data_IF_893908890619
#
_entry.id   IF_893908890619
#
_cell.length_a   1.000
_cell.length_b   1.000
_cell.length_c   1.000
_cell.angle_alpha   90.00
_cell.angle_beta   90.00
_cell.angle_gamma   90.00
#
_symmetry.space_group_name_H-M   'P 1'
#
loop_
_entity.id
_entity.type
_entity.pdbx_description
1 polymer ?
#
# COMPACT_ATOMS: atom_id res chain seq x y z
N UNK A 1 13.62 -10.76 18.37
CA UNK A 1 13.21 -10.81 16.61
C UNK A 1 14.31 -10.61 15.82
N UNK A 2 14.57 -11.27 14.71
CA UNK A 2 15.98 -11.06 14.02
C UNK A 2 15.25 -10.04 12.84
N UNK A 3 16.68 -9.01 12.61
CA UNK A 3 15.72 -8.02 11.46
C UNK A 3 16.01 -8.84 10.01
N UNK A 4 15.09 -7.68 9.22
CA UNK A 4 14.98 -8.44 8.33
C UNK A 4 16.49 -8.69 7.55
N UNK A 5 16.89 -9.37 6.13
CA UNK A 5 17.79 -9.25 5.74
C UNK A 5 18.62 -7.79 5.35
N UNK A 6 20.07 -7.80 5.79
CA UNK A 6 21.18 -6.29 5.81
C UNK A 6 20.05 -4.97 6.39
N UNK A 7 19.53 -5.34 6.96
CA UNK A 7 19.11 -4.30 8.56
C UNK A 7 19.95 -4.22 9.21
N UNK A 8 20.97 -2.88 8.89
CA UNK A 8 21.67 -2.06 9.74
C UNK A 8 21.42 -0.59 9.77
N UNK A 9 22.43 0.19 10.75
CA UNK A 9 22.63 1.00 10.52
C UNK A 9 22.37 2.18 9.61
N UNK A 10 23.10 1.80 8.30
CA UNK A 10 23.15 1.84 7.23
C UNK A 10 22.15 1.52 6.09
N UNK A 11 21.25 0.37 6.37
CA UNK A 11 20.03 0.11 5.78
C UNK A 11 18.68 -0.41 6.59
N UNK A 12 17.91 0.14 5.76
CA UNK A 12 17.12 0.72 4.86
C UNK A 12 17.80 2.45 5.18
N UNK A 13 18.10 2.79 3.66
CA UNK A 13 18.27 4.25 3.83
C UNK A 13 17.23 5.26 2.70
N UNK A 14 16.84 6.68 3.14
CA UNK A 14 16.35 7.08 2.66
C UNK A 14 16.82 8.81 2.57
N UNK A 15 16.46 9.50 1.00
CA UNK A 15 16.39 10.87 0.98
C UNK A 15 14.96 11.32 1.59
N UNK A 16 15.50 12.25 2.18
CA UNK A 16 13.89 13.25 2.38
C UNK A 16 13.82 14.14 1.40
N UNK A 17 12.04 14.18 1.30
CA UNK A 17 12.17 15.44 0.53
C UNK A 17 10.27 15.53 0.72
N UNK A 18 9.99 17.08 0.36
CA UNK A 18 8.72 17.51 0.33
C UNK A 18 8.06 17.90 -0.80
N UNK A 19 6.74 17.52 -1.10
CA UNK A 19 6.19 18.33 -1.82
C UNK A 19 5.32 19.29 -1.27
N UNK A 20 5.31 20.75 -2.10
CA UNK A 20 4.45 21.96 -1.56
C UNK A 20 4.16 22.16 0.19
N UNK A 21 5.15 21.33 0.94
CA UNK A 21 5.60 21.53 2.54
C UNK A 21 4.19 20.71 2.82
N UNK A 22 3.49 20.56 1.89
CA UNK A 22 2.68 20.05 2.65
C UNK A 22 2.40 17.92 2.91
N UNK A 23 3.36 17.41 1.93
CA UNK A 23 3.55 16.45 1.73
C UNK A 23 5.04 15.54 1.88
N UNK A 24 4.75 15.32 3.13
CA UNK A 24 6.62 14.24 3.47
C UNK A 24 6.54 13.29 2.94
N UNK A 25 7.67 13.28 2.44
CA UNK A 25 8.22 11.84 1.47
C UNK A 25 9.69 11.75 1.51
N UNK A 26 9.29 10.07 2.05
CA UNK A 26 10.88 9.14 2.23
C UNK A 26 11.06 8.48 0.38
N UNK A 27 12.26 8.73 -0.07
CA UNK A 27 12.79 7.96 -1.28
C UNK A 27 13.63 7.16 -0.46
N UNK A 28 13.45 5.73 -0.81
CA UNK A 28 14.26 5.01 -0.17
C UNK A 28 15.91 4.35 -1.15
N UNK A 29 16.74 3.62 -0.50
CA UNK A 29 18.00 2.94 -1.25
C UNK A 29 17.23 2.51 -2.51
N UNK A 30 17.93 2.66 -3.56
CA UNK A 30 17.25 2.33 -4.81
C UNK A 30 17.13 0.34 -4.72
N UNK A 31 18.36 -0.28 -3.77
CA UNK A 31 18.13 -1.68 -3.64
C UNK A 31 17.00 -2.26 -2.39
N UNK A 32 15.69 -1.28 -2.23
CA UNK A 32 15.14 -0.88 -1.53
C UNK A 32 13.68 -1.27 -2.12
N UNK A 33 13.82 -2.22 -2.94
CA UNK A 33 12.14 -2.22 -3.89
C UNK A 33 11.69 -3.43 -4.19
N UNK A 34 10.58 -3.80 -4.60
CA UNK A 34 10.28 -5.52 -4.95
C UNK A 34 11.24 -6.26 -5.59
N UNK A 35 11.51 -5.58 -6.49
CA UNK A 35 12.54 -5.74 -7.70
C UNK A 35 13.93 -6.59 -7.18
N UNK A 36 14.47 -6.15 -5.98
CA UNK A 36 15.39 -6.19 -5.64
C UNK A 36 15.47 -6.74 -4.01
N UNK A 37 14.70 -6.57 -3.06
CA UNK A 37 14.61 -7.09 -2.27
C UNK A 37 13.94 -8.33 -2.07
N UNK A 38 14.58 -9.11 -1.13
CA UNK A 38 15.95 -9.17 -0.57
C UNK A 38 16.63 -9.67 -1.19
N UNK A 39 18.06 -9.55 -1.17
CA UNK A 39 19.08 -9.94 -2.40
C UNK A 39 19.04 -10.96 -3.01
N UNK A 40 19.43 -10.73 -4.72
CA UNK A 40 19.02 -11.89 -5.27
C UNK A 40 17.80 -12.23 -5.83
N UNK A 41 16.77 -11.39 -4.92
CA UNK A 41 15.33 -11.11 -5.81
C UNK A 41 15.72 -10.55 -7.24
N UNK A 42 15.20 -10.95 -7.83
CA UNK A 42 14.79 -11.34 -9.78
C UNK A 42 13.66 -9.99 -10.19
N UNK A 43 13.06 -9.66 -11.38
CA UNK A 43 11.95 -8.50 -11.65
C UNK A 43 10.96 -9.30 -10.75
N UNK A 44 10.06 -8.53 -9.72
CA UNK A 44 8.69 -8.98 -9.28
C UNK A 44 7.76 -8.45 -9.79
N UNK A 45 6.73 -8.74 -10.06
CA UNK A 45 5.21 -8.22 -10.55
C UNK A 45 4.38 -8.67 -9.22
N UNK A 46 4.70 -8.65 -7.98
CA UNK A 46 4.00 -8.98 -6.60
C UNK A 46 3.73 -7.64 -6.24
N UNK A 47 3.77 -6.77 -6.29
CA UNK A 47 2.97 -5.36 -5.92
C UNK A 47 1.55 -5.32 -5.27
N UNK A 48 0.73 -6.05 -5.77
CA UNK A 48 -0.62 -6.34 -4.90
C UNK A 48 -0.70 -6.86 -3.79
N UNK A 49 0.26 -8.53 -3.57
CA UNK A 49 0.37 -9.17 -2.24
C UNK A 49 1.17 -8.18 -1.70
N UNK A 50 2.50 -7.72 -2.08
CA UNK A 50 3.26 -6.83 -0.75
C UNK A 50 2.01 -5.53 -0.34
N UNK A 51 1.58 -4.63 -1.14
CA UNK A 51 0.19 -3.72 -0.47
C UNK A 51 -0.82 -4.58 0.74
N UNK A 52 -1.02 -5.47 0.11
CA UNK A 52 -2.22 -6.51 1.00
C UNK A 52 -1.34 -6.87 2.15
N UNK A 53 -0.13 -7.64 2.09
CA UNK A 53 0.98 -8.03 3.36
C UNK A 53 1.22 -6.64 4.53
N UNK A 54 1.22 -5.24 3.35
CA UNK A 54 1.94 -4.41 4.68
C UNK A 54 0.54 -4.33 5.47
N UNK A 55 -0.48 -3.69 4.53
CA UNK A 55 -1.93 -3.76 5.23
C UNK A 55 -2.47 -4.53 6.28
N UNK A 56 -2.07 -5.98 6.34
CA UNK A 56 -2.28 -7.00 7.34
C UNK A 56 -1.29 -6.62 8.41
N UNK A 57 -0.16 -6.53 8.41
CA UNK A 57 0.14 -6.44 9.60
C UNK A 57 0.52 -5.04 10.06
N UNK A 58 0.17 -4.36 9.42
CA UNK A 58 -0.25 -2.86 9.95
C UNK A 58 -1.63 -2.86 10.91
N UNK A 59 -2.39 -3.86 10.73
CA UNK A 59 -3.52 -3.97 10.98
C UNK A 59 -3.36 -5.06 12.17
N UNK A 60 -2.54 -6.41 12.08
CA UNK A 60 -2.19 -7.00 12.86
C UNK A 60 -1.39 -6.61 14.39
N UNK A 61 -0.71 -5.72 13.73
CA UNK A 61 0.56 -4.96 15.07
C UNK A 61 0.19 -3.64 15.66
N UNK A 62 -1.22 -3.25 15.47
CA UNK A 62 -2.04 -2.56 15.59
C UNK A 62 -1.19 -1.03 15.28
N UNK A 63 -0.10 -0.75 14.33
CA UNK A 63 0.86 0.05 13.94
C UNK A 63 0.22 1.48 13.70
N UNK A 64 0.34 2.37 14.55
CA UNK A 64 -0.03 3.63 14.25
C UNK A 64 1.21 4.42 13.67
N UNK A 65 0.89 5.43 12.54
CA UNK A 65 2.48 5.95 12.05
C UNK A 65 2.21 6.88 11.89
N UNK A 66 2.65 7.94 13.14
CA UNK A 66 2.62 9.09 13.38
C UNK A 66 3.58 9.75 12.73
N UNK A 67 4.82 9.43 12.63
CA UNK A 67 5.74 9.88 11.46
C UNK A 67 6.43 8.75 10.91
N UNK A 68 6.77 8.85 9.74
CA UNK A 68 7.40 7.80 8.85
C UNK A 68 8.81 8.04 8.79
N UNK A 69 9.09 9.24 9.36
CA UNK A 69 10.85 9.00 9.88
C UNK A 69 11.43 8.41 11.15
N UNK A 70 10.57 8.28 11.84
CA UNK A 70 10.60 7.48 13.44
C UNK A 70 10.30 6.51 13.69
N UNK A 71 9.02 5.81 12.35
CA UNK A 71 8.64 4.72 12.73
C UNK A 71 9.36 3.32 11.92
N UNK A 72 10.52 3.13 12.97
CA UNK A 72 11.49 2.14 12.37
C UNK A 72 10.84 0.58 11.94
N UNK A 73 9.52 0.42 12.60
CA UNK A 73 8.51 -1.07 12.73
C UNK A 73 8.21 -1.11 11.06
N UNK A 74 7.66 0.17 10.65
CA UNK A 74 6.82 0.39 8.88
C UNK A 74 7.91 -0.34 8.00
N UNK A 75 9.25 0.25 8.24
CA UNK A 75 10.57 -0.24 7.29
C UNK A 75 10.06 -1.77 7.64
N UNK A 76 10.51 -2.23 9.11
CA UNK A 76 10.27 -4.10 9.17
C UNK A 76 9.12 -4.99 8.42
N UNK A 77 8.35 -4.26 8.56
CA UNK A 77 7.06 -4.39 8.20
C UNK A 77 6.97 -4.49 6.32
N UNK A 78 7.08 -3.48 5.92
CA UNK A 78 7.31 -3.17 4.67
C UNK A 78 8.68 -4.33 3.63
N UNK A 79 9.56 -4.34 4.57
CA UNK A 79 10.69 -5.77 4.29
C UNK A 79 10.25 -6.76 4.32
N UNK A 80 9.39 -7.58 5.16
CA UNK A 80 8.60 -8.53 5.45
C UNK A 80 7.71 -8.73 4.24
N UNK A 81 6.92 -8.02 4.26
CA UNK A 81 5.72 -8.16 3.29
C UNK A 81 6.41 -8.50 2.18
N UNK A 82 7.33 -7.78 1.56
CA UNK A 82 8.32 -7.88 -0.05
C UNK A 82 8.89 -9.17 0.07
N UNK A 83 9.36 -9.61 1.05
CA UNK A 83 10.38 -11.23 1.39
C UNK A 83 8.86 -12.09 0.83
N UNK A 84 7.67 -11.95 1.71
CA UNK A 84 6.65 -12.71 1.72
C UNK A 84 6.06 -12.37 0.69
N UNK A 85 5.60 -11.06 -0.19
CA UNK A 85 5.18 -11.51 -1.14
C UNK A 85 5.53 -12.18 -2.22
N UNK A 86 6.86 -11.39 -2.26
CA UNK A 86 7.38 -11.78 -3.84
C UNK A 86 7.84 -13.30 -4.00
N UNK A 87 8.10 -14.26 -2.49
CA UNK A 87 8.19 -15.83 -2.35
C UNK A 87 6.34 -15.93 -2.79
N UNK A 88 5.61 -16.14 -2.65
CA UNK A 88 4.25 -16.27 -2.68
C UNK A 88 3.76 -16.09 -4.12
N UNK A 89 4.41 -14.62 -5.13
CA UNK A 89 3.90 -14.30 -6.24
C UNK A 89 4.60 -15.50 -6.87
N UNK A 90 6.26 -15.97 -6.86
CA UNK A 90 6.79 -16.93 -7.42
C UNK A 90 6.46 -18.31 -7.17
N UNK A 91 5.95 -18.68 -6.40
CA UNK A 91 5.20 -20.14 -6.18
C UNK A 91 3.67 -20.42 -6.83
N UNK A 92 3.14 -19.03 -6.62
CA UNK A 92 1.70 -18.58 -7.75
C UNK A 92 2.20 -18.87 -9.64
N UNK A 93 3.35 -18.51 -10.03
CA UNK A 93 3.62 -18.51 -11.57
C UNK A 93 4.32 -19.61 -11.49
N UNK A 94 5.27 -20.57 -10.69
CA UNK A 94 5.34 -21.47 -10.71
C UNK A 94 4.77 -22.70 -10.90
N UNK A 95 3.77 -22.71 -9.78
CA UNK A 95 2.12 -23.35 -9.81
C UNK A 95 1.20 -23.07 -11.20
N UNK A 96 1.25 -22.19 -12.08
CA UNK A 96 0.47 -21.76 -12.93
C UNK A 96 -0.94 -21.53 -12.80
N UNK A 97 -1.03 -20.55 -11.33
CA UNK A 97 -2.41 -20.97 -10.87
C UNK A 97 -3.40 -19.62 -11.52
N UNK A 98 -2.74 -18.73 -12.20
CA UNK A 98 -3.17 -17.81 -12.53
C UNK A 98 -2.00 -17.38 -14.18
N UNK A 99 -3.37 -17.02 -15.10
CA UNK A 99 -3.40 -16.78 -16.89
C UNK A 99 -2.03 -15.57 -16.74
N UNK A 100 -2.30 -14.56 -15.82
CA UNK A 100 -1.27 -13.83 -16.17
C UNK A 100 -0.47 -13.13 -15.04
N UNK A 101 0.36 -12.62 -15.20
CA UNK A 101 1.45 -12.33 -13.68
C UNK A 101 0.97 -11.56 -12.81
N UNK A 102 0.37 -10.96 -13.12
CA UNK A 102 -0.47 -9.37 -12.55
C UNK A 102 -1.81 -9.75 -11.66
N UNK A 103 -1.66 -9.93 -9.89
CA UNK A 103 -2.85 -9.94 -9.25
C UNK A 103 -3.92 -9.14 -9.24
N UNK A 104 -5.33 -9.26 -9.67
CA UNK A 104 -6.27 -8.24 -8.92
C UNK A 104 -6.14 -8.82 -7.68
N UNK A 105 -6.86 -7.82 -6.67
CA UNK A 105 -7.19 -7.53 -5.20
C UNK A 105 -7.97 -9.39 -4.94
N UNK A 106 -8.80 -9.46 -5.54
CA UNK A 106 -9.62 -10.89 -5.12
C UNK A 106 -8.59 -12.00 -5.29
N UNK A 107 -8.04 -12.15 -6.30
CA UNK A 107 -6.62 -13.39 -6.56
C UNK A 107 -5.98 -13.53 -5.42
N UNK A 108 -4.87 -12.22 -5.49
CA UNK A 108 -4.42 -11.75 -4.53
C UNK A 108 -4.50 -11.96 -2.75
N UNK A 109 -5.67 -11.58 -2.46
CA UNK A 109 -6.39 -11.96 -1.03
C UNK A 109 -6.72 -13.56 -1.23
N UNK A 110 -7.64 -14.29 -2.29
CA UNK A 110 -7.46 -16.05 -2.00
C UNK A 110 -5.98 -16.49 -2.30
N UNK A 111 -5.15 -16.55 -2.72
CA UNK A 111 -3.67 -17.03 -3.18
C UNK A 111 -2.67 -16.41 -2.14
N UNK A 112 -2.74 -14.95 -1.31
CA UNK A 112 -1.70 -15.03 -0.51
C UNK A 112 -1.69 -15.19 0.63
N UNK A 113 -2.27 -16.57 1.47
CA UNK A 113 -2.19 -17.49 2.19
C UNK A 113 -2.73 -16.40 3.89
N UNK A 114 -2.35 -17.35 4.31
CA UNK A 114 -3.09 -17.31 6.07
C UNK A 114 -3.31 -15.52 6.82
N UNK A 115 -1.84 -14.89 6.39
CA UNK A 115 -1.53 -13.42 6.67
C UNK A 115 -2.66 -12.57 6.27
N UNK A 116 -3.63 -13.38 5.42
CA UNK A 116 -4.67 -12.20 4.50
C UNK A 116 -5.70 -12.16 5.10
N UNK A 117 -5.95 -13.42 5.43
CA UNK A 117 -7.49 -13.91 6.06
C UNK A 117 -8.33 -12.75 7.02
N UNK A 118 -7.40 -11.65 7.18
CA UNK A 118 -8.22 -10.86 8.11
C UNK A 118 -8.18 -9.65 7.54
N UNK A 119 -8.21 -9.42 6.08
CA UNK A 119 -8.43 -8.17 5.27
C UNK A 119 -9.66 -8.51 4.77
N UNK A 120 -10.77 -7.56 4.94
CA UNK A 120 -12.05 -7.80 3.84
C UNK A 120 -11.99 -6.69 3.05
N UNK A 121 -12.14 -6.92 1.87
CA UNK A 121 -13.04 -5.97 0.93
C UNK A 121 -14.19 -4.92 1.32
N UNK A 122 -14.15 -3.98 1.30
CA UNK A 122 -15.58 -3.31 1.18
C UNK A 122 -16.00 -2.67 0.51
N UNK A 123 -14.94 -2.08 -0.65
CA UNK A 123 -15.54 -1.42 -1.78
C UNK A 123 -14.58 -1.40 -2.74
N UNK A 124 -15.03 -1.34 -4.08
CA UNK A 124 -14.10 -1.94 -5.19
C UNK A 124 -14.64 -0.72 -6.39
N UNK A 125 -13.81 -0.03 -6.87
CA UNK A 125 -14.51 0.03 -8.75
C UNK A 125 -13.73 0.40 -8.94
N UNK A 126 -13.89 0.60 -10.64
CA UNK A 126 -13.46 0.70 -11.83
C UNK A 126 -13.38 2.01 -12.67
N UNK A 127 -12.59 3.21 -12.77
CA UNK A 127 -12.63 4.62 -13.24
C UNK A 127 -12.27 4.10 -14.62
N UNK A 128 -12.73 4.61 -15.46
CA UNK A 128 -12.95 5.22 -17.01
C UNK A 128 -12.14 6.07 -17.54
N UNK A 129 -11.39 7.61 -16.66
CA UNK A 129 -11.15 8.72 -16.56
C UNK A 129 -9.41 9.16 -16.49
N UNK A 130 -9.53 10.10 -16.86
CA UNK A 130 -8.10 10.24 -16.52
C UNK A 130 -7.72 10.52 -14.94
N UNK A 131 -6.55 9.97 -14.29
CA UNK A 131 -6.54 9.64 -12.97
C UNK A 131 -6.15 11.66 -12.08
N UNK A 132 -5.39 12.28 -12.84
CA UNK A 132 -5.12 13.80 -13.07
C UNK A 132 -6.30 14.61 -12.71
N UNK A 133 -6.49 14.89 -11.62
CA UNK A 133 -7.47 15.81 -11.72
C UNK A 133 -9.21 15.04 -10.86
N UNK A 134 -8.82 13.60 -10.98
CA UNK A 134 -10.05 13.23 -10.50
C UNK A 134 -9.71 12.39 -8.91
N UNK A 135 -8.89 11.78 -8.91
CA UNK A 135 -7.98 10.75 -7.88
C UNK A 135 -8.70 11.23 -6.91
N UNK A 136 -8.22 12.37 -6.10
CA UNK A 136 -8.28 12.80 -5.06
C UNK A 136 -10.39 12.63 -5.03
N UNK A 137 -10.89 13.37 -5.72
CA UNK A 137 -12.61 13.55 -5.62
C UNK A 137 -12.99 12.14 -5.61
N UNK A 138 -12.41 10.82 -6.48
CA UNK A 138 -13.29 9.83 -6.05
C UNK A 138 -12.82 9.12 -4.69
N UNK A 139 -11.72 9.20 -4.35
CA UNK A 139 -11.02 8.80 -2.80
C UNK A 139 -12.22 9.53 -1.97
N UNK A 140 -12.35 10.99 -2.49
CA UNK A 140 -13.06 11.58 -1.27
C UNK A 140 -14.74 11.07 -0.83
N UNK A 141 -15.14 10.74 -2.03
CA UNK A 141 -16.42 9.93 -2.21
C UNK A 141 -16.48 9.28 -1.48
N UNK A 142 -15.56 8.09 -1.23
CA UNK A 142 -15.66 6.65 -0.46
C UNK A 142 -14.81 6.98 0.61
N UNK A 143 -14.52 7.96 1.24
CA UNK A 143 -14.09 8.58 2.38
C UNK A 143 -15.22 8.98 3.37
N UNK A 144 -16.24 9.53 2.34
CA UNK A 144 -17.58 10.27 2.49
C UNK A 144 -18.64 9.81 3.18
N UNK A 145 -18.64 8.24 2.58
CA UNK A 145 -19.56 7.20 3.13
C UNK A 145 -18.49 6.30 4.20
N UNK A 146 -17.02 6.41 4.35
CA UNK A 146 -16.76 5.47 5.17
C UNK A 146 -17.01 5.82 7.19
N UNK A 147 -16.35 6.86 6.56
CA UNK A 147 -16.83 8.33 7.94
C UNK A 147 -18.16 8.46 8.64
N UNK A 148 -19.38 7.39 7.95
CA UNK A 148 -20.76 7.49 8.07
C UNK A 148 -20.58 7.10 9.05
N UNK A 149 -20.15 5.23 8.99
CA UNK A 149 -20.32 4.24 9.75
C UNK A 149 -18.75 3.46 9.30
N UNK A 150 -17.84 3.93 10.19
CA UNK A 150 -16.05 3.23 10.09
C UNK A 150 -16.43 2.05 10.45
N UNK A 151 -15.87 0.66 9.81
CA UNK A 151 -15.89 -0.72 10.16
C UNK A 151 -14.36 -0.89 11.15
N UNK A 152 -13.63 -0.47 10.74
CA UNK A 152 -12.40 -0.01 11.65
C UNK A 152 -11.89 1.29 11.61
N UNK A 153 -10.91 1.42 12.81
CA UNK A 153 -10.24 2.45 12.83
C UNK A 153 -8.81 3.09 11.73
N UNK A 154 -8.98 2.13 10.80
CA UNK A 154 -7.56 1.96 9.81
C UNK A 154 -8.56 1.79 8.85
N UNK A 155 -8.69 2.35 7.33
CA UNK A 155 -8.73 1.81 6.23
C UNK A 155 -7.93 2.00 5.45
N UNK A 156 -7.97 0.65 4.29
CA UNK A 156 -6.79 0.66 3.31
C UNK A 156 -7.34 0.49 1.71
N UNK A 157 -6.41 1.26 1.16
CA UNK A 157 -7.22 1.24 -0.44
C UNK A 157 -5.54 1.22 -1.19
N UNK A 158 -6.35 0.21 -1.91
CA UNK A 158 -5.00 -0.12 -2.85
C UNK A 158 -5.80 1.03 -4.08
N UNK A 159 -4.57 1.72 -4.84
CA UNK A 159 -4.97 2.04 -5.76
C UNK A 159 -4.35 1.57 -7.04
N UNK A 160 -4.77 0.52 -8.51
CA UNK A 160 -4.20 -0.11 -9.18
C UNK A 160 -4.59 0.56 -10.83
N UNK A 161 -2.98 0.93 -11.34
CA UNK A 161 -3.11 1.41 -12.42
C UNK A 161 -1.50 1.14 -13.60
N UNK A 162 -2.07 1.26 -14.86
CA UNK A 162 -0.81 0.47 -15.72
C UNK A 162 0.01 -0.87 -15.02
N UNK A 163 -0.47 -1.91 -14.77
CA UNK A 163 0.45 -3.01 -13.88
C UNK A 163 0.76 -2.68 -12.95
N UNK A 164 0.36 -1.34 -12.22
CA UNK A 164 1.20 -1.05 -11.04
C UNK A 164 -0.16 -1.48 -9.46
N UNK A 165 -0.03 -1.86 -8.72
CA UNK A 165 -0.12 -1.30 -7.19
C UNK A 165 0.34 -0.70 -6.24
N UNK A 166 -0.41 0.66 -5.70
CA UNK A 166 0.37 1.21 -4.52
C UNK A 166 -1.05 0.83 -3.19
N UNK A 167 -0.49 1.22 -1.85
CA UNK A 167 -1.71 1.48 -0.84
C UNK A 167 -1.28 2.76 -0.54
N UNK A 168 -2.84 3.16 -0.06
CA UNK A 168 -2.89 4.55 0.90
C UNK A 168 -3.50 3.76 2.24
N UNK A 169 -3.03 4.26 3.28
CA UNK A 169 -3.33 3.64 4.94
C UNK A 169 -4.17 5.12 5.45
N UNK A 170 -5.33 5.23 5.67
CA UNK A 170 -6.12 5.83 6.27
C UNK A 170 -6.17 5.39 7.75
N UNK A 171 -5.68 6.41 9.12
CA UNK A 171 -5.59 6.32 10.34
C UNK A 171 -6.48 7.49 10.98
N UNK A 172 -7.60 7.07 10.82
CA UNK A 172 -8.59 8.34 11.44
C UNK A 172 -8.07 8.95 12.86
N UNK A 173 -7.66 8.08 13.99
CA UNK A 173 -7.15 8.59 15.34
C UNK A 173 -5.85 9.37 15.29
N UNK A 174 -5.32 9.56 14.28
CA UNK A 174 -3.77 10.30 14.51
C UNK A 174 -4.43 10.94 13.02
N UNK A 175 -5.23 10.98 12.66
CA UNK A 175 -5.51 12.11 11.47
C UNK A 175 -4.48 12.08 10.42
N UNK A 176 -3.88 11.09 9.70
CA UNK A 176 -2.95 10.84 9.09
C UNK A 176 -3.29 10.43 7.77
N UNK A 177 -2.89 9.95 6.73
CA UNK A 177 -3.13 9.45 5.46
C UNK A 177 -1.62 8.99 4.76
N UNK A 178 -0.99 7.73 4.66
CA UNK A 178 0.01 7.29 4.58
C UNK A 178 0.03 6.42 2.68
N UNK A 179 0.89 6.55 2.02
CA UNK A 179 1.30 6.52 0.68
C UNK A 179 2.06 5.22 0.74
N UNK A 180 1.93 4.31 0.04
CA UNK A 180 3.24 3.08 -0.04
C UNK A 180 2.99 2.60 -1.11
N UNK A 181 4.26 3.00 -2.21
CA UNK A 181 4.90 2.24 -3.13
C UNK A 181 5.71 1.51 -3.22
N UNK A 182 5.91 0.30 -3.46
CA UNK A 182 7.06 -0.45 -3.70
C UNK A 182 8.19 -0.89 -4.87
N UNK A 183 7.78 0.04 -6.23
CA UNK A 183 8.20 -0.22 -6.79
C UNK A 183 9.63 0.55 -6.90
N UNK A 184 10.39 0.78 -8.01
CA UNK A 184 11.77 1.71 -8.50
C UNK A 184 10.93 3.02 -9.05
N UNK A 185 11.67 3.89 -8.86
CA UNK A 185 11.70 5.33 -9.19
C UNK A 185 12.54 5.94 -9.78
N UNK A 186 12.42 6.45 -10.95
CA UNK A 186 13.32 6.96 -11.76
C UNK A 186 13.00 8.72 -11.84
N UNK A 187 13.71 9.54 -11.36
CA UNK A 187 13.53 10.81 -12.08
C UNK A 187 14.67 11.83 -12.98
N UNK A 188 13.50 13.08 -13.15
CA UNK A 188 14.31 13.56 -14.50
C UNK A 188 15.68 14.11 -14.09
N UNK A 189 15.97 14.18 -12.91
CA UNK A 189 17.21 15.11 -12.17
C UNK A 189 18.21 13.68 -11.39
N UNK A 190 18.18 12.74 -12.06
CA UNK A 190 18.96 11.91 -11.48
C UNK A 190 19.60 11.26 -9.68
N UNK A 191 18.26 10.25 -9.58
CA UNK A 191 18.59 9.34 -8.76
C UNK A 191 17.53 7.91 -8.76
N UNK A 192 17.85 6.84 -8.72
CA UNK A 192 17.40 5.79 -9.21
C UNK A 192 17.35 5.74 -7.90
N UNK A 193 16.04 5.85 -6.91
CA UNK A 193 15.00 5.82 -6.05
C UNK A 193 14.45 4.22 -5.74
N UNK A 194 14.54 3.63 -4.59
CA UNK A 194 13.66 2.32 -3.89
C UNK A 194 12.44 2.68 -4.05
N UNK A 195 11.61 1.95 -3.19
CA UNK A 195 9.96 2.23 -3.11
C UNK A 195 10.21 3.91 -2.28
N UNK A 196 8.75 4.02 -2.65
CA UNK A 196 8.45 5.60 -1.37
C UNK A 196 7.55 5.38 -0.44
N UNK A 197 7.70 6.11 0.50
CA UNK A 197 7.03 6.11 1.10
C UNK A 197 6.36 8.04 1.92
N UNK A 198 5.17 8.04 0.96
CA UNK A 198 4.79 9.37 1.62
C UNK A 198 3.70 9.70 2.66
N UNK A 199 3.32 10.49 3.57
CA UNK A 199 3.00 10.78 4.61
C UNK A 199 1.80 12.11 4.41
N UNK A 200 0.66 12.62 5.27
CA UNK A 200 0.49 14.17 5.04
C UNK A 200 -0.98 13.99 6.16
N UNK A 201 -1.96 14.88 6.70
CA UNK A 201 -2.64 14.96 7.16
C UNK A 201 -3.67 14.49 6.11
N UNK A 202 -5.52 14.05 6.51
CA UNK A 202 -6.13 13.81 6.06
C UNK A 202 -6.73 14.92 5.14
N UNK A 203 -6.85 16.41 5.74
CA UNK A 203 -7.42 17.16 4.96
C UNK A 203 -6.73 17.79 4.38
N UNK A 204 -5.03 16.93 4.00
CA UNK A 204 -4.51 17.49 2.60
C UNK A 204 -4.06 15.83 1.56
N UNK A 205 -5.21 15.56 1.61
CA UNK A 205 -5.11 14.38 0.91
C UNK A 205 -5.02 14.79 -0.65
N UNK A 206 -5.80 16.04 -0.95
CA UNK A 206 -5.51 16.79 -2.33
C UNK A 206 -4.43 16.69 -2.61
N UNK A 207 -3.37 17.46 -2.09
CA UNK A 207 -2.30 17.42 -1.84
C UNK A 207 -1.38 16.18 -2.58
N UNK A 208 -1.32 15.21 -2.08
CA UNK A 208 -0.79 13.62 -1.46
C UNK A 208 -1.66 13.22 -3.11
N UNK A 209 -2.92 13.20 -3.74
CA UNK A 209 -3.17 12.72 -4.90
C UNK A 209 -2.36 13.33 -5.68
N UNK A 210 -2.27 14.77 -5.49
CA UNK A 210 -1.52 15.76 -6.73
C UNK A 210 -0.33 15.41 -6.82
N UNK A 211 0.92 15.49 -5.85
CA UNK A 211 1.68 14.85 -5.52
C UNK A 211 2.09 13.53 -6.86
N UNK A 212 1.28 12.44 -5.92
CA UNK A 212 1.30 11.43 -6.59
C UNK A 212 1.27 11.70 -8.40
N UNK A 213 0.31 12.31 -8.54
CA UNK A 213 0.32 12.07 -10.38
C UNK A 213 1.39 12.68 -11.17
N UNK A 214 1.87 14.16 -10.17
CA UNK A 214 2.28 14.97 -10.94
C UNK A 214 4.55 14.33 -10.55
N UNK A 215 4.51 13.77 -9.87
CA UNK A 215 6.01 13.42 -9.51
C UNK A 215 5.98 12.43 -9.36
N UNK A 216 4.98 11.10 -9.18
CA UNK A 216 5.17 9.99 -9.49
C UNK A 216 4.40 9.20 -10.86
N UNK A 217 3.48 9.18 -11.06
CA UNK A 217 2.91 8.87 -12.21
C UNK A 217 3.57 9.69 -13.56
N UNK A 218 3.97 10.93 -13.65
CA UNK A 218 4.63 11.45 -14.76
C UNK A 218 5.98 12.05 -14.73
N UNK A 219 6.36 12.51 -13.91
CA UNK A 219 8.00 12.43 -13.59
C UNK A 219 8.73 11.45 -13.32
N UNK A 220 8.20 10.30 -12.65
CA UNK A 220 9.06 9.02 -12.61
C UNK A 220 8.36 7.65 -13.91
N UNK A 221 7.47 8.24 -14.40
CA UNK A 221 6.73 6.77 -14.99
C UNK A 221 6.72 7.99 -16.80
N UNK A 222 6.49 8.57 -16.89
CA UNK A 222 6.18 8.94 -18.06
C UNK A 222 4.40 8.24 -18.50
N UNK A 223 3.84 8.80 -17.66
CA UNK A 223 2.51 7.70 -17.55
C UNK A 223 1.49 8.86 -17.40
N UNK A 224 0.72 8.62 -18.30
CA UNK A 224 -0.75 9.43 -18.53
C UNK A 224 -2.11 7.79 -18.37
N UNK A 225 -2.17 7.94 -16.96
CA UNK A 225 -3.38 6.78 -16.71
C UNK A 225 -4.72 7.40 -16.89
N UNK A 226 -5.55 7.08 -18.03
CA UNK A 226 -6.98 7.11 -18.22
C UNK A 226 -8.03 6.08 -17.74
N UNK A 227 -7.55 5.26 -17.31
CA UNK A 227 -8.20 3.84 -16.51
C UNK A 227 -7.47 3.63 -14.61
N UNK A 228 -7.81 3.37 -13.94
CA UNK A 228 -7.38 3.30 -12.80
C UNK A 228 -8.66 2.28 -12.04
N UNK A 229 -8.40 1.45 -10.74
CA UNK A 229 -9.14 0.87 -10.15
C UNK A 229 -8.67 1.42 -8.44
N UNK A 230 -9.95 1.35 -7.62
CA UNK A 230 -10.01 1.69 -6.11
C UNK A 230 -10.13 0.31 -5.36
N UNK A 231 -9.45 -0.18 -4.71
CA UNK A 231 -10.12 -1.41 -4.03
C UNK A 231 -9.94 -1.00 -2.18
N UNK A 232 -10.69 -0.54 -1.53
CA UNK A 232 -10.98 -0.56 -0.18
C UNK A 232 -10.82 -1.74 0.54
N UNK A 233 -10.16 -2.20 1.58
CA UNK A 233 -10.16 -3.15 2.46
C UNK A 233 -10.19 -2.48 3.89
N UNK A 234 -10.21 -3.26 4.67
CA UNK A 234 -10.26 -2.94 6.14
C UNK A 234 -10.14 -4.53 6.90
N UNK A 235 -9.07 -4.47 8.46
CA UNK A 235 -9.73 -5.62 9.18
C UNK A 235 -10.43 -5.59 10.04
N UNK A 236 -11.33 -6.96 10.39
CA UNK A 236 -12.15 -7.27 11.32
C UNK A 236 -10.98 -6.74 12.62
N UNK A 237 -11.14 -6.39 13.50
CA UNK A 237 -10.65 -6.24 14.59
C UNK A 237 -10.84 -8.03 15.53
N UNK A 238 -9.96 -8.51 15.73
CA UNK A 238 -9.94 -9.61 16.58
C UNK A 238 -10.32 -9.69 17.85
N UNK A 239 -10.80 -8.67 18.78
CA UNK A 239 -11.59 -8.14 19.73
C UNK A 239 -13.00 -8.22 19.75
N UNK A 240 -13.66 -8.71 18.75
CA UNK A 240 -14.72 -9.79 18.34
C UNK A 240 -15.04 -11.09 19.26
N UNK A 241 -13.38 -11.79 18.97
CA UNK A 241 -13.58 -12.76 19.50
C UNK A 241 -13.13 -12.81 21.28
N UNK A 242 -13.28 -12.18 22.08
CA UNK A 242 -12.93 -12.11 23.28
C UNK A 242 -14.29 -12.02 24.03
N UNK A 243 -14.94 -12.92 24.67
CA UNK A 243 -15.96 -13.16 24.94
C UNK A 243 -17.53 -12.27 24.67
N UNK A 244 -18.31 -13.69 24.92
CA UNK A 244 -19.43 -13.29 23.86
C UNK A 244 -20.09 -13.38 22.80
N UNK A 245 -20.26 -14.82 22.25
CA UNK A 245 -20.86 -15.37 21.14
C UNK A 245 -21.76 -14.87 20.79
N UNK A 246 -22.23 -12.95 20.73
CA UNK A 246 -23.28 -12.53 20.19
C UNK A 246 -23.10 -12.46 18.57
N UNK A 247 -23.86 -13.75 17.48
CA UNK A 247 -23.77 -13.31 16.51
C UNK A 247 -23.43 -12.23 16.03
N UNK A 248 -22.39 -11.87 15.10
CA UNK A 248 -22.24 -11.51 13.73
C UNK A 248 -22.61 -11.45 12.61
N UNK A 249 -24.30 -11.38 12.54
CA UNK A 249 -25.35 -11.05 11.56
C UNK A 249 -24.36 -10.67 9.94
N UNK A 250 -23.28 -11.33 9.38
CA UNK A 250 -22.68 -11.13 8.40
C UNK A 250 -24.49 -11.50 7.53
N UNK A 251 -25.08 -11.13 6.92
CA UNK A 251 -26.14 -10.89 5.93
C UNK A 251 -25.38 -10.68 4.87
N UNK A 252 -25.22 -11.42 3.97
CA UNK A 252 -25.13 -11.49 2.63
C UNK A 252 -26.44 -10.69 1.69
N UNK A 253 -26.18 -9.81 1.29
CA UNK A 253 -27.22 -9.10 0.07
C UNK A 253 -26.33 -8.91 -0.90
#
# INVERSE_FOLDING_TARGET
MTLPPLFSCHFPTYVKDYSNHEVEVLWYHPDFTQSRYPPGQEVSEACTLICLLVAARISEGNLMIYDIEKCARLNIIVAEAMIEGNAIHAWIIKERLISHPYLNTEEALKLGGESLNMLNEWKFNVFHEEIEGNLYKNIHEFLHEWYKDPKSHTLFMLLITCGRTILFIFQENIYKVTLFDSHSHVTINNANHGLVIAQTAIDRLESLCDWYTQDVLKNCYNTQADKYELAFLYSCDAHCNGRNRISCECQSL
#
